data_IF_491490304660
#
_entry.id   IF_491490304660
#
_cell.length_a   1.000
_cell.length_b   1.000
_cell.length_c   1.000
_cell.angle_alpha   90.00
_cell.angle_beta   90.00
_cell.angle_gamma   90.00
#
_symmetry.space_group_name_H-M   'P 1'
#
loop_
_entity.id
_entity.type
_entity.pdbx_description
1 polymer ?
#
# COMPACT_ATOMS: atom_id res chain seq x y z
N UNK A 1 -35.89 10.87 -13.12
CA UNK A 1 -36.35 9.50 -12.89
C UNK A 1 -36.58 9.30 -11.05
N UNK A 2 -37.35 8.29 -10.98
CA UNK A 2 -38.22 7.98 -10.04
C UNK A 2 -37.30 7.13 -8.98
N UNK A 3 -35.90 7.61 -8.10
CA UNK A 3 -35.22 6.53 -7.64
C UNK A 3 -36.23 5.72 -6.60
N UNK A 4 -35.80 4.32 -7.02
CA UNK A 4 -36.41 3.48 -5.66
C UNK A 4 -35.81 3.51 -4.23
N UNK A 5 -36.89 4.09 -3.31
CA UNK A 5 -36.42 4.18 -1.97
C UNK A 5 -35.30 3.02 -1.18
N UNK A 6 -35.37 1.79 -1.38
CA UNK A 6 -35.18 1.47 -1.32
C UNK A 6 -33.87 0.83 -1.47
N UNK A 7 -33.26 0.92 -3.16
CA UNK A 7 -31.92 1.32 -3.26
C UNK A 7 -31.37 2.55 -2.77
N UNK A 8 -31.35 3.52 -2.30
CA UNK A 8 -31.36 4.91 -2.05
C UNK A 8 -30.57 4.01 -0.80
N UNK A 9 -31.73 3.41 0.02
CA UNK A 9 -30.80 2.54 1.74
C UNK A 9 -30.08 2.07 1.75
N UNK A 10 -30.15 1.37 0.40
CA UNK A 10 -28.82 -0.22 0.64
C UNK A 10 -27.67 0.53 0.29
N UNK A 11 -27.59 2.11 -1.15
CA UNK A 11 -26.42 2.69 -0.95
C UNK A 11 -26.02 2.92 0.16
N UNK A 12 -26.74 3.51 1.16
CA UNK A 12 -26.38 4.58 2.33
C UNK A 12 -26.07 3.62 3.46
N UNK A 13 -26.75 2.39 3.51
CA UNK A 13 -26.16 0.93 4.42
C UNK A 13 -24.51 0.70 4.10
N UNK A 14 -24.45 0.59 2.43
CA UNK A 14 -23.12 0.31 2.39
C UNK A 14 -21.87 1.48 2.39
N UNK A 15 -22.13 2.80 1.96
CA UNK A 15 -21.39 4.17 2.78
C UNK A 15 -21.21 3.82 4.23
N UNK A 16 -22.63 3.47 4.95
CA UNK A 16 -22.37 3.55 6.78
C UNK A 16 -20.56 2.61 7.22
N UNK A 17 -21.01 1.33 6.14
CA UNK A 17 -20.11 0.19 6.79
C UNK A 17 -19.41 0.40 6.05
N UNK A 18 -19.03 1.14 5.25
CA UNK A 18 -17.75 1.72 4.62
C UNK A 18 -16.40 2.75 5.94
N UNK A 19 -17.77 3.64 6.38
CA UNK A 19 -17.34 4.64 7.58
C UNK A 19 -17.00 3.78 8.59
N UNK A 20 -17.86 2.85 8.69
CA UNK A 20 -17.73 2.23 10.46
C UNK A 20 -15.87 1.35 9.69
N UNK A 21 -15.63 1.08 9.11
CA UNK A 21 -14.69 0.28 8.92
C UNK A 21 -13.76 1.00 8.60
N UNK A 22 -13.47 2.07 8.27
CA UNK A 22 -12.40 2.70 8.06
C UNK A 22 -12.76 4.24 9.76
N UNK A 23 -13.33 4.31 10.48
CA UNK A 23 -13.06 4.78 11.46
C UNK A 23 -12.74 4.02 12.42
N UNK A 24 -12.86 2.49 12.83
CA UNK A 24 -12.92 2.10 13.85
C UNK A 24 -11.81 1.03 12.99
N UNK A 25 -10.39 1.09 13.62
CA UNK A 25 -9.49 -0.06 13.32
C UNK A 25 -9.89 -0.73 14.09
N UNK A 26 -10.43 -2.33 13.80
CA UNK A 26 -10.69 -3.56 13.99
C UNK A 26 -9.32 -3.58 15.08
N UNK A 27 -8.94 -3.84 16.27
CA UNK A 27 -8.28 -4.81 17.33
C UNK A 27 -7.96 -6.30 16.40
N UNK A 28 -7.24 -6.32 15.67
CA UNK A 28 -5.91 -7.03 14.91
C UNK A 28 -7.05 -8.87 15.55
N UNK A 29 -7.83 -8.81 13.56
CA UNK A 29 -8.50 -9.64 13.40
C UNK A 29 -7.38 -10.29 13.09
N UNK A 30 -7.14 -12.26 13.45
CA UNK A 30 -6.10 -12.66 12.75
C UNK A 30 -6.47 -13.57 11.59
N UNK A 31 -6.70 -12.46 10.46
CA UNK A 31 -6.70 -13.26 8.71
C UNK A 31 -5.30 -13.54 8.40
N UNK A 32 -4.76 -14.29 7.95
CA UNK A 32 -4.14 -14.30 7.53
C UNK A 32 -3.86 -13.85 6.01
N UNK A 33 -2.75 -13.08 5.87
CA UNK A 33 -2.19 -11.73 4.86
C UNK A 33 -2.66 -12.59 3.10
N UNK A 34 -1.98 -14.10 3.12
CA UNK A 34 -1.47 -14.83 1.66
C UNK A 34 -3.59 -15.32 1.99
N UNK A 35 -4.09 -15.31 2.99
CA UNK A 35 -6.00 -16.12 2.52
C UNK A 35 -6.52 -14.59 1.83
N UNK A 36 -6.61 -12.86 2.07
CA UNK A 36 -6.57 -12.46 1.43
C UNK A 36 -6.10 -12.10 0.57
N UNK A 37 -5.03 -11.89 0.00
CA UNK A 37 -4.24 -11.85 -0.59
C UNK A 37 -4.71 -12.75 -2.31
N UNK A 38 -5.26 -13.99 -1.73
CA UNK A 38 -5.43 -15.12 -2.51
C UNK A 38 -7.47 -14.62 -3.27
N UNK A 39 -7.97 -14.11 -2.43
CA UNK A 39 -9.41 -13.56 -2.36
C UNK A 39 -8.82 -12.54 -3.34
N UNK A 40 -8.40 -11.18 -2.90
CA UNK A 40 -8.27 -10.38 -3.77
C UNK A 40 -8.09 -10.28 -5.36
N UNK A 41 -6.97 -10.95 -5.31
CA UNK A 41 -6.47 -12.00 -7.29
C UNK A 41 -7.67 -12.46 -8.00
N UNK A 42 -8.11 -13.38 -6.91
CA UNK A 42 -9.77 -14.29 -7.51
C UNK A 42 -10.32 -13.36 -8.14
N UNK A 43 -11.04 -12.60 -6.85
CA UNK A 43 -12.10 -11.77 -7.32
C UNK A 43 -11.67 -10.86 -8.65
N UNK A 44 -10.24 -9.72 -8.39
CA UNK A 44 -10.06 -8.99 -9.68
C UNK A 44 -9.83 -9.64 -10.88
N UNK A 45 -9.93 -11.03 -10.91
CA UNK A 45 -9.73 -11.77 -12.89
C UNK A 45 -10.96 -12.38 -12.81
N UNK A 46 -11.91 -12.80 -11.60
CA UNK A 46 -13.29 -13.35 -12.22
C UNK A 46 -14.40 -12.66 -11.97
N UNK A 47 -14.10 -10.96 -11.18
CA UNK A 47 -15.08 -10.26 -11.08
C UNK A 47 -14.77 -8.97 -12.13
N UNK A 48 -13.81 -8.45 -11.97
CA UNK A 48 -13.46 -7.21 -12.07
C UNK A 48 -13.26 -7.25 -14.01
N UNK A 49 -12.18 -7.75 -14.78
CA UNK A 49 -11.62 -8.13 -15.70
C UNK A 49 -12.83 -8.30 -16.11
N UNK A 50 -14.13 -9.50 -16.12
CA UNK A 50 -15.08 -9.81 -16.87
C UNK A 50 -16.27 -8.30 -16.50
N UNK A 51 -16.52 -8.34 -15.75
CA UNK A 51 -17.07 -6.94 -15.75
C UNK A 51 -16.87 -5.60 -16.80
N UNK A 52 -15.61 -5.57 -16.67
CA UNK A 52 -15.05 -4.43 -17.73
C UNK A 52 -14.92 -4.69 -18.80
N UNK A 53 -14.69 -5.89 -19.32
CA UNK A 53 -14.37 -6.46 -20.73
C UNK A 53 -16.27 -6.39 -21.56
N UNK A 54 -17.18 -7.24 -20.58
CA UNK A 54 -18.37 -6.63 -21.29
C UNK A 54 -19.23 -5.87 -20.87
N UNK A 55 -18.85 -5.02 -20.26
CA UNK A 55 -20.04 -3.63 -20.05
C UNK A 55 -19.44 -2.43 -20.65
N UNK A 56 -17.75 -1.95 -20.68
CA UNK A 56 -17.45 -1.26 -21.56
C UNK A 56 -18.04 -0.54 -23.06
N UNK A 57 -18.98 -0.21 -23.25
CA UNK A 57 -19.82 0.17 -24.32
C UNK A 57 -19.06 0.05 -25.64
N UNK A 58 -17.85 0.71 -25.56
CA UNK A 58 -16.56 0.37 -27.19
C UNK A 58 -14.99 0.70 -26.27
N UNK A 59 -14.63 -0.15 -27.00
CA UNK A 59 -12.82 -0.33 -26.82
C UNK A 59 -12.31 1.17 -27.26
N UNK A 60 -11.40 1.57 -26.00
CA UNK A 60 -10.60 3.01 -26.10
C UNK A 60 -10.15 3.29 -27.60
N UNK A 61 -10.54 4.02 -28.73
CA UNK A 61 -10.14 4.27 -29.72
C UNK A 61 -10.58 3.32 -30.87
N UNK A 62 -11.80 2.15 -30.51
CA UNK A 62 -11.69 1.27 -31.28
C UNK A 62 -10.87 0.01 -31.17
N UNK A 63 -10.24 -0.17 -30.61
CA UNK A 63 -8.56 -0.89 -30.45
C UNK A 63 -9.08 -1.75 -29.28
N UNK A 64 -9.12 -3.36 -29.79
CA UNK A 64 -8.98 -4.33 -29.16
C UNK A 64 -8.25 -4.37 -28.04
N UNK A 65 -6.96 -3.83 -28.23
CA UNK A 65 -5.58 -3.80 -27.67
C UNK A 65 -5.67 -3.05 -26.10
N UNK A 66 -6.50 -1.82 -26.88
CA UNK A 66 -7.00 -0.91 -25.59
C UNK A 66 -7.61 -1.28 -24.60
N UNK A 67 -8.29 -2.43 -24.39
CA UNK A 67 -9.69 -3.00 -23.51
C UNK A 67 -9.38 -2.46 -22.35
N UNK A 68 -8.22 -2.71 -21.53
CA UNK A 68 -7.64 -2.34 -20.12
C UNK A 68 -6.75 -1.12 -20.38
N UNK A 69 -7.07 -0.40 -21.08
CA UNK A 69 -6.48 0.89 -21.32
C UNK A 69 -6.50 1.75 -19.49
N UNK A 70 -7.68 1.82 -19.60
CA UNK A 70 -8.33 2.63 -18.23
C UNK A 70 -7.53 1.94 -17.00
N UNK A 71 -7.33 0.65 -16.62
CA UNK A 71 -6.74 -0.44 -15.80
C UNK A 71 -5.46 0.07 -15.75
N UNK A 72 -5.20 0.05 -17.03
CA UNK A 72 -3.59 0.47 -17.22
C UNK A 72 -2.81 2.02 -16.20
N UNK A 73 -4.22 2.72 -17.17
CA UNK A 73 -3.53 4.26 -17.00
C UNK A 73 -3.47 4.26 -14.84
N UNK A 74 -4.94 3.73 -14.42
CA UNK A 74 -5.14 4.20 -12.54
C UNK A 74 -4.15 2.88 -12.28
N UNK A 75 -3.32 2.16 -12.57
CA UNK A 75 -2.45 0.96 -11.99
C UNK A 75 -0.71 1.89 -12.48
N UNK A 76 -0.36 2.74 -13.07
CA UNK A 76 0.64 3.12 -13.73
C UNK A 76 0.07 4.30 -12.83
N UNK A 77 -0.84 4.92 -12.65
CA UNK A 77 -0.66 6.51 -12.01
C UNK A 77 -0.36 6.53 -10.67
N UNK A 78 -0.41 5.29 -9.75
CA UNK A 78 -0.45 5.06 -8.41
C UNK A 78 1.06 5.06 -8.58
N UNK A 79 1.81 3.84 -9.23
CA UNK A 79 2.89 3.71 -9.18
C UNK A 79 3.54 4.44 -9.72
N UNK A 80 3.94 5.81 -10.78
CA UNK A 80 4.68 6.44 -10.92
C UNK A 80 4.20 7.63 -9.84
N UNK A 81 3.29 7.92 -9.25
CA UNK A 81 2.76 8.33 -8.09
C UNK A 81 3.60 8.12 -6.90
N UNK A 82 3.96 6.70 -6.24
CA UNK A 82 4.21 6.43 -5.44
C UNK A 82 5.95 6.72 -5.44
N UNK A 83 6.89 6.64 -6.75
CA UNK A 83 8.11 6.11 -7.26
C UNK A 83 8.32 7.62 -7.36
N UNK A 84 7.97 9.08 -8.00
CA UNK A 84 8.16 10.28 -7.64
C UNK A 84 8.37 10.70 -6.25
N UNK A 85 7.78 10.27 -5.17
CA UNK A 85 7.80 10.64 -4.12
C UNK A 85 8.89 9.94 -3.14
N UNK A 86 8.89 8.96 -3.62
CA UNK A 86 10.15 7.96 -2.94
C UNK A 86 11.61 8.43 -3.29
N UNK A 87 11.04 9.29 -4.99
CA UNK A 87 12.55 9.73 -5.40
C UNK A 87 12.94 11.35 -5.11
N UNK A 88 11.65 11.83 -4.48
CA UNK A 88 11.79 13.38 -4.02
C UNK A 88 12.39 13.35 -2.58
N UNK A 89 12.35 12.40 -1.94
CA UNK A 89 13.38 12.25 -0.65
C UNK A 89 14.58 12.06 -0.70
N UNK A 90 15.36 13.01 0.06
CA UNK A 90 16.69 13.68 -0.49
C UNK A 90 17.51 12.34 -0.62
N UNK A 91 17.65 12.13 -2.41
CA UNK A 91 18.52 10.99 -2.85
C UNK A 91 19.29 11.29 -2.30
N UNK A 92 20.47 12.30 -2.38
CA UNK A 92 21.43 12.87 -1.36
C UNK A 92 22.03 12.43 -0.30
N UNK A 93 21.11 12.84 0.51
CA UNK A 93 21.08 12.11 1.81
C UNK A 93 20.90 10.76 2.65
N UNK A 94 20.46 9.79 1.51
CA UNK A 94 20.09 8.09 1.02
C UNK A 94 22.04 7.80 0.54
N UNK A 95 21.91 8.58 -0.47
CA UNK A 95 23.58 8.86 -1.03
C UNK A 95 24.74 8.36 0.58
N UNK A 96 24.25 9.54 1.03
CA UNK A 96 25.02 9.77 2.22
C UNK A 96 25.38 8.84 3.25
N UNK A 97 23.90 8.54 3.51
CA UNK A 97 23.67 7.15 4.59
C UNK A 97 24.49 5.96 4.07
N UNK A 98 24.45 5.66 2.97
CA UNK A 98 25.03 4.50 2.53
C UNK A 98 26.64 5.03 2.55
N UNK A 99 26.95 5.96 2.25
CA UNK A 99 28.47 6.37 2.18
C UNK A 99 29.22 5.85 3.50
N UNK A 100 28.57 6.46 4.34
CA UNK A 100 28.79 6.52 6.22
C UNK A 100 28.47 4.68 6.54
N UNK A 101 27.77 4.33 5.98
CA UNK A 101 27.41 2.92 6.46
C UNK A 101 28.62 2.03 5.69
N UNK A 102 29.27 2.66 4.67
CA UNK A 102 30.30 1.51 4.38
C UNK A 102 31.50 1.94 4.91
N UNK A 103 31.92 3.42 5.28
CA UNK A 103 32.82 3.87 6.18
C UNK A 103 32.95 3.21 7.45
N UNK A 104 31.97 2.93 8.15
CA UNK A 104 31.54 2.57 9.04
C UNK A 104 32.43 0.75 9.15
N UNK A 105 31.55 0.00 8.43
CA UNK A 105 32.02 -1.24 7.98
C UNK A 105 34.05 -1.27 7.95
N UNK A 106 34.10 -0.50 7.06
CA UNK A 106 35.70 -0.58 7.08
C UNK A 106 36.23 0.13 8.26
N UNK A 107 35.85 1.04 8.62
CA UNK A 107 36.76 1.24 10.12
C UNK A 107 36.57 -0.26 10.95
N UNK A 108 35.52 -0.58 11.15
CA UNK A 108 35.48 -1.89 12.38
C UNK A 108 36.21 -2.97 11.81
N UNK A 109 36.19 -2.90 10.59
CA UNK A 109 37.26 -4.14 10.06
C UNK A 109 38.99 -3.64 10.40
N UNK A 110 39.23 -2.19 10.17
CA UNK A 110 40.22 -1.76 10.82
C UNK A 110 40.54 -1.85 12.50
N UNK A 111 39.41 -1.50 13.00
CA UNK A 111 39.44 -2.17 14.52
C UNK A 111 39.89 -3.38 14.76
N UNK A 112 39.40 -4.22 14.20
CA UNK A 112 39.14 -5.48 14.82
C UNK A 112 40.68 -6.34 14.00
N UNK A 113 40.95 -5.75 13.32
CA UNK A 113 42.83 -6.35 13.04
C UNK A 113 44.05 -5.41 13.80
N UNK A 114 43.41 -4.47 14.28
CA UNK A 114 44.39 -3.90 15.16
C UNK A 114 44.13 -4.49 16.59
N UNK A 115 43.16 -4.54 16.80
CA UNK A 115 42.55 -5.60 18.46
C UNK A 115 43.60 -6.73 18.16
N UNK A 116 43.54 -7.34 17.19
CA UNK A 116 44.41 -8.79 16.55
C UNK A 116 45.91 -8.38 17.04
N UNK A 117 46.23 -8.18 16.65
CA UNK A 117 47.36 -7.41 16.35
C UNK A 117 48.05 -7.02 18.40
N UNK A 118 47.20 -6.11 18.72
CA UNK A 118 47.72 -6.13 20.29
C UNK A 118 47.36 -7.11 21.05
N UNK A 119 46.50 -7.76 20.31
CA UNK A 119 45.94 -9.47 21.47
C UNK A 119 47.41 -10.11 21.00
N UNK A 120 48.03 -10.15 19.90
CA UNK A 120 49.17 -11.18 19.17
C UNK A 120 50.60 -10.80 20.22
N UNK A 121 50.46 -9.33 20.20
CA UNK A 121 51.62 -8.79 20.78
C UNK A 121 51.74 -8.35 22.47
N UNK A 122 50.62 -8.55 23.15
CA UNK A 122 50.51 -9.21 24.60
C UNK A 122 50.67 -10.39 24.90
N UNK A 123 50.69 -11.53 24.16
CA UNK A 123 51.44 -12.69 24.31
C UNK A 123 52.51 -13.11 23.69
N UNK A 124 53.58 -11.90 23.36
CA UNK A 124 55.01 -12.02 23.55
C UNK A 124 55.86 -12.01 24.88
N UNK A 125 57.10 -12.48 24.86
CA UNK A 125 57.72 -12.75 26.46
C UNK A 125 58.77 -11.84 26.62
N UNK A 126 58.83 -10.47 25.15
CA UNK A 126 59.42 -8.76 25.31
C UNK A 126 58.18 -8.07 24.99
N UNK A 127 57.57 -7.33 25.65
CA UNK A 127 56.57 -5.92 25.30
C UNK A 127 57.09 -5.02 24.84
N UNK A 128 56.71 -4.61 23.84
CA UNK A 128 57.01 -3.34 23.47
C UNK A 128 55.86 -1.99 23.88
N UNK A 129 56.12 -2.01 25.05
CA UNK A 129 55.03 -0.72 25.50
C UNK A 129 55.23 0.45 25.06
N UNK A 130 55.85 0.83 24.19
CA UNK A 130 55.59 2.15 23.18
C UNK A 130 54.71 1.42 22.06
N UNK A 131 54.89 0.69 21.52
CA UNK A 131 53.84 -0.18 20.18
C UNK A 131 52.73 0.03 20.64
N UNK A 132 52.52 -0.99 21.81
CA UNK A 132 51.51 -1.18 22.35
C UNK A 132 50.24 0.10 23.15
N UNK A 133 51.00 1.54 23.75
CA UNK A 133 50.64 2.64 23.64
C UNK A 133 50.15 3.16 22.21
N UNK A 134 51.15 3.35 21.53
CA UNK A 134 50.67 4.11 20.05
C UNK A 134 49.64 3.03 19.12
N UNK A 135 49.40 1.95 19.70
CA UNK A 135 48.10 1.06 18.76
C UNK A 135 47.14 1.66 19.72
N UNK A 136 47.24 1.47 20.90
CA UNK A 136 45.95 1.56 22.22
C UNK A 136 45.57 3.66 21.88
N UNK A 137 46.48 4.19 21.37
CA UNK A 137 46.13 6.13 21.27
C UNK A 137 44.80 5.82 19.40
N UNK A 138 45.69 4.72 18.44
CA UNK A 138 45.32 5.20 17.36
C UNK A 138 44.24 4.43 17.51
N UNK A 139 43.64 3.32 17.95
CA UNK A 139 42.32 2.46 18.18
C UNK A 139 41.06 3.19 18.95
N UNK A 140 41.40 3.86 20.14
CA UNK A 140 41.02 5.02 20.54
C UNK A 140 40.31 5.82 20.07
N UNK A 141 41.50 6.31 18.60
CA UNK A 141 40.96 7.45 18.10
C UNK A 141 40.12 7.03 17.09
N UNK A 142 40.01 5.25 16.49
CA UNK A 142 38.92 4.92 15.68
C UNK A 142 38.01 4.53 16.37
N UNK A 143 37.71 3.94 17.20
CA UNK A 143 36.42 4.59 17.91
C UNK A 143 35.74 5.28 18.07
N UNK A 144 36.68 6.52 18.65
CA UNK A 144 35.65 7.82 18.55
C UNK A 144 35.28 8.08 17.36
N UNK A 145 35.80 8.26 15.98
CA UNK A 145 35.32 8.72 14.98
C UNK A 145 34.51 7.49 14.01
N UNK A 146 34.48 6.15 14.81
CA UNK A 146 33.26 5.12 14.41
C UNK A 146 32.09 5.15 15.41
N UNK A 147 31.98 5.72 16.41
CA UNK A 147 30.92 6.92 17.47
C UNK A 147 30.54 8.06 16.59
N UNK A 148 30.97 8.73 15.77
CA UNK A 148 30.59 9.63 15.18
C UNK A 148 30.10 9.26 14.25
N UNK A 149 30.42 8.08 13.39
CA UNK A 149 29.70 8.45 12.15
C UNK A 149 27.97 7.17 12.47
N UNK A 150 28.66 6.53 13.26
CA UNK A 150 27.57 5.97 13.97
C UNK A 150 25.99 7.18 14.23
N UNK A 151 26.26 8.07 15.05
CA UNK A 151 25.96 9.30 15.57
C UNK A 151 24.83 10.14 13.94
N UNK A 152 25.66 10.23 13.47
CA UNK A 152 25.68 11.41 11.64
C UNK A 152 24.57 10.22 10.64
N UNK A 153 25.22 8.91 10.87
CA UNK A 153 24.09 7.87 9.98
C UNK A 153 22.85 8.20 11.19
N UNK A 154 22.28 7.86 12.20
CA UNK A 154 21.08 8.08 13.46
C UNK A 154 20.35 9.63 12.79
N UNK A 155 21.25 10.43 12.64
CA UNK A 155 20.45 11.84 12.59
C UNK A 155 20.12 11.79 10.83
N UNK A 156 20.59 11.57 10.09
CA UNK A 156 20.19 11.43 8.55
C UNK A 156 19.13 10.33 8.09
N UNK A 157 19.12 9.13 9.06
CA UNK A 157 17.83 8.14 8.91
C UNK A 157 16.67 9.15 10.02
N UNK A 158 17.03 9.47 10.74
CA UNK A 158 15.53 10.33 11.16
C UNK A 158 15.29 11.62 10.31
N UNK A 159 16.06 12.67 10.13
CA UNK A 159 15.80 12.94 8.78
C UNK A 159 15.07 12.53 7.70
N UNK A 160 15.76 11.49 6.93
CA UNK A 160 15.23 10.94 6.06
C UNK A 160 13.85 10.53 6.47
N UNK A 161 13.58 9.59 7.20
CA UNK A 161 12.50 9.13 8.64
C UNK A 161 11.45 10.03 8.15
N UNK A 162 11.37 11.40 8.97
CA UNK A 162 10.19 12.51 9.24
C UNK A 162 10.34 13.45 7.47
N UNK A 163 11.28 13.04 6.66
CA UNK A 163 11.02 13.66 5.51
C UNK A 163 9.57 13.11 4.76
N UNK A 164 9.97 11.78 4.72
CA UNK A 164 9.00 10.16 4.05
C UNK A 164 8.15 10.35 4.73
N UNK A 165 7.47 10.43 6.16
CA UNK A 165 6.50 10.51 6.87
C UNK A 165 6.08 10.99 6.63
N UNK A 166 5.88 12.79 6.13
CA UNK A 166 5.41 13.83 5.87
C UNK A 166 4.80 13.60 4.41
N UNK A 167 5.66 13.47 3.58
CA UNK A 167 5.51 13.67 2.38
C UNK A 167 4.17 11.86 1.42
N UNK A 168 5.17 11.40 2.45
CA UNK A 168 4.12 10.22 1.85
C UNK A 168 2.87 9.74 2.56
N UNK A 169 2.99 10.43 4.01
CA UNK A 169 1.31 10.17 4.48
C UNK A 169 0.30 11.19 3.64
N UNK A 170 0.54 12.35 3.17
CA UNK A 170 -0.52 13.34 2.58
C UNK A 170 -0.41 12.66 1.35
N UNK A 171 0.81 12.10 0.23
CA UNK A 171 0.09 11.16 -0.62
C UNK A 171 -1.15 10.04 -0.48
N UNK A 172 -0.75 9.13 1.02
CA UNK A 172 -1.71 8.30 1.29
C UNK A 172 -3.04 8.25 1.30
N UNK A 173 -2.74 9.78 2.49
CA UNK A 173 -3.95 10.39 2.17
C UNK A 173 -4.81 10.64 1.13
N UNK A 174 -4.39 10.96 0.55
CA UNK A 174 -5.00 11.72 -1.01
C UNK A 174 -5.39 10.61 -2.11
N UNK A 175 -4.50 9.58 -2.01
CA UNK A 175 -4.74 8.38 -2.93
C UNK A 175 -6.20 7.50 -2.18
N UNK A 176 -5.72 7.30 -0.83
CA UNK A 176 -6.93 6.55 0.01
C UNK A 176 -8.16 7.54 -0.35
N UNK A 177 -8.41 8.60 0.34
CA UNK A 177 -9.63 9.81 0.07
C UNK A 177 -10.24 9.32 -1.36
N UNK A 178 -9.19 9.86 -2.66
CA UNK A 178 -9.85 9.71 -3.41
C UNK A 178 -10.43 8.30 -4.42
N UNK A 179 -9.39 7.69 -3.80
CA UNK A 179 -10.46 5.73 -3.89
C UNK A 179 -11.74 5.56 -3.05
N UNK A 180 -11.52 5.86 -2.33
CA UNK A 180 -13.08 5.72 -1.04
C UNK A 180 -14.29 6.66 -1.96
N UNK A 181 -14.17 7.85 -2.42
CA UNK A 181 -14.53 9.14 -2.86
C UNK A 181 -15.06 8.34 -4.25
N UNK A 182 -13.92 7.71 -4.97
CA UNK A 182 -14.68 7.32 -6.14
C UNK A 182 -15.39 5.72 -5.99
N UNK A 183 -15.38 5.04 -5.31
CA UNK A 183 -15.59 3.75 -4.83
C UNK A 183 -17.23 4.09 -4.47
N UNK A 184 -17.76 5.43 -3.69
CA UNK A 184 -18.92 6.07 -3.19
C UNK A 184 -19.60 6.31 -4.52
N UNK A 185 -19.22 6.98 -5.63
CA UNK A 185 -19.67 7.85 -6.83
C UNK A 185 -19.83 6.24 -7.64
N UNK A 186 -19.05 5.49 -7.85
CA UNK A 186 -19.52 4.30 -9.00
C UNK A 186 -20.46 3.20 -7.98
N UNK A 187 -20.61 3.22 -6.43
CA UNK A 187 -21.49 2.28 -5.55
C UNK A 187 -23.33 2.60 -6.34
N UNK A 188 -23.19 4.04 -5.92
CA UNK A 188 -24.95 4.36 -6.29
C UNK A 188 -25.10 4.13 -7.42
N UNK A 189 -24.37 4.09 -8.89
CA UNK A 189 -24.59 3.88 -10.03
C UNK A 189 -24.57 2.79 -10.16
N UNK A 190 -24.15 1.84 -9.50
CA UNK A 190 -24.30 -0.02 -9.54
C UNK A 190 -25.25 0.10 -9.39
N UNK A 191 -25.55 0.31 -8.32
CA UNK A 191 -26.83 -0.28 -7.39
C UNK A 191 -27.95 0.04 -8.39
N UNK A 192 -28.13 1.36 -9.41
CA UNK A 192 -29.27 1.77 -10.24
C UNK A 192 -29.28 0.58 -11.41
N UNK A 193 -28.19 0.19 -11.55
CA UNK A 193 -27.82 -0.90 -13.21
C UNK A 193 -28.23 -1.64 -12.68
N UNK A 194 -27.43 -2.66 -12.14
CA UNK A 194 -27.40 -3.80 -11.36
C UNK A 194 -26.71 -4.68 -10.26
N UNK A 195 -27.79 -5.03 -9.22
CA UNK A 195 -27.49 -4.89 -7.81
C UNK A 195 -26.68 -5.82 -7.21
N UNK A 196 -26.69 -6.88 -8.44
CA UNK A 196 -25.23 -7.92 -8.13
C UNK A 196 -24.08 -7.65 -8.40
N UNK A 197 -23.73 -6.52 -9.43
CA UNK A 197 -22.49 -6.15 -9.36
C UNK A 197 -22.20 -5.43 -8.53
N UNK A 198 -23.16 -4.74 -8.45
CA UNK A 198 -23.06 -3.52 -6.68
C UNK A 198 -22.48 -4.33 -5.71
N UNK A 199 -22.99 -5.61 -5.31
CA UNK A 199 -23.13 -6.17 -3.86
C UNK A 199 -21.50 -6.82 -4.40
N UNK A 200 -21.29 -7.28 -5.16
CA UNK A 200 -19.52 -7.66 -5.75
C UNK A 200 -18.94 -6.69 -5.71
N UNK A 201 -19.02 -5.41 -5.96
CA UNK A 201 -18.52 -4.46 -6.27
C UNK A 201 -18.05 -3.81 -4.58
N UNK A 202 -18.93 -3.97 -4.05
CA UNK A 202 -19.42 -3.05 -2.68
C UNK A 202 -18.28 -4.15 -2.04
N UNK A 203 -18.29 -5.64 -1.69
CA UNK A 203 -17.41 -6.59 -0.84
C UNK A 203 -16.08 -6.33 -1.51
N UNK A 204 -15.75 -6.40 -2.64
CA UNK A 204 -14.40 -6.30 -2.89
C UNK A 204 -13.68 -4.67 -2.13
N UNK A 205 -14.79 -3.72 -3.09
CA UNK A 205 -13.95 -2.72 -1.94
C UNK A 205 -14.01 -2.39 -0.40
N UNK A 206 -14.82 -2.82 -0.19
CA UNK A 206 -14.87 -3.38 2.02
C UNK A 206 -13.30 -3.90 2.14
N UNK A 207 -13.50 -5.11 1.24
CA UNK A 207 -12.03 -6.21 1.88
C UNK A 207 -10.98 -5.22 1.56
N UNK A 208 -10.95 -4.96 0.57
CA UNK A 208 -9.85 -3.73 0.46
C UNK A 208 -9.75 -3.06 1.47
N UNK A 209 -10.48 -1.98 1.87
CA UNK A 209 -10.62 -1.41 3.32
C UNK A 209 -9.73 -1.82 4.45
N UNK A 210 -10.84 -3.37 4.62
CA UNK A 210 -10.33 -3.57 5.56
C UNK A 210 -9.03 -4.32 6.19
N UNK A 211 -8.37 -4.68 4.53
CA UNK A 211 -6.79 -4.79 4.38
C UNK A 211 -6.14 -3.99 4.97
N UNK A 212 -6.00 -2.37 4.30
CA UNK A 212 -5.42 -1.09 4.02
C UNK A 212 -5.58 -1.17 5.76
N UNK A 213 -6.24 -1.29 6.86
CA UNK A 213 -6.51 -0.92 7.87
C UNK A 213 -5.70 -2.39 8.76
N UNK A 214 -5.22 -3.05 8.53
CA UNK A 214 -4.20 -3.89 9.11
C UNK A 214 -3.24 -3.80 8.60
N UNK A 215 -2.72 -3.61 7.75
CA UNK A 215 -1.51 -3.01 6.87
C UNK A 215 -0.81 -1.31 7.19
N UNK A 216 -1.21 -0.57 7.75
CA UNK A 216 -1.38 0.41 8.23
C UNK A 216 -0.07 0.56 9.51
N UNK A 217 0.22 -0.42 10.19
CA UNK A 217 0.94 -0.13 11.25
C UNK A 217 2.69 -0.16 11.18
N UNK A 218 3.37 -0.56 10.07
CA UNK A 218 4.90 -0.12 9.82
C UNK A 218 4.83 -0.20 8.27
N UNK A 219 4.87 0.67 7.58
CA UNK A 219 6.01 0.54 6.33
C UNK A 219 7.18 0.19 5.82
N UNK A 220 8.49 -0.79 5.31
CA UNK A 220 9.30 -0.56 5.26
C UNK A 220 9.48 -0.19 3.78
N UNK A 221 10.19 1.76 3.70
CA UNK A 221 9.87 1.82 2.54
C UNK A 221 11.59 1.99 2.05
N UNK A 222 12.61 1.79 2.93
CA UNK A 222 14.47 1.18 2.33
C UNK A 222 14.58 0.09 3.31
N UNK A 223 14.73 -1.39 2.68
CA UNK A 223 15.18 -2.40 3.21
C UNK A 223 16.46 -2.24 3.28
N UNK A 224 17.44 -1.19 2.80
CA UNK A 224 19.06 -1.18 2.81
C UNK A 224 18.94 -0.47 3.88
N UNK A 225 18.20 0.25 3.90
CA UNK A 225 18.89 1.78 5.61
C UNK A 225 18.23 0.91 6.67
N UNK A 226 17.18 0.50 6.49
CA UNK A 226 15.70 -0.36 7.61
C UNK A 226 15.36 1.14 8.52
N UNK A 227 15.09 1.67 7.03
CA UNK A 227 13.74 2.75 7.69
C UNK A 227 12.40 2.62 7.73
N UNK A 228 12.17 1.97 8.86
CA UNK A 228 10.80 1.99 8.72
C UNK A 228 9.73 3.42 9.36
N UNK A 229 8.79 3.13 8.57
CA UNK A 229 8.11 4.37 8.68
C UNK A 229 6.08 3.71 9.52
N UNK A 230 6.17 4.76 10.53
CA UNK A 230 4.74 4.50 11.20
C UNK A 230 4.16 5.95 11.28
N UNK A 231 3.12 5.49 10.47
CA UNK A 231 2.03 6.14 9.97
C UNK A 231 0.84 6.68 10.91
N UNK A 232 0.99 7.78 11.80
CA UNK A 232 -0.11 8.12 12.69
C UNK A 232 -1.49 9.16 11.79
N UNK A 233 -2.61 8.83 11.65
CA UNK A 233 -2.88 9.74 11.06
C UNK A 233 -4.02 10.57 11.93
N UNK A 234 -3.81 11.74 11.91
CA UNK A 234 -4.50 12.25 12.56
C UNK A 234 -6.20 12.16 12.68
N UNK A 235 -7.00 12.64 13.72
CA UNK A 235 -8.04 12.45 13.63
C UNK A 235 -9.14 12.94 12.76
N UNK A 236 -8.92 14.17 12.43
CA UNK A 236 -9.52 15.04 11.16
C UNK A 236 -8.79 14.69 10.25
N UNK A 237 -7.99 13.59 9.88
CA UNK A 237 -7.77 12.79 8.41
C UNK A 237 -8.41 11.64 8.41
N UNK A 238 -8.60 10.98 10.02
CA UNK A 238 -9.64 9.80 9.85
C UNK A 238 -11.06 9.63 9.29
N UNK A 239 -11.08 11.15 9.83
CA UNK A 239 -12.80 11.66 9.60
C UNK A 239 -13.11 11.80 8.18
N UNK A 240 -12.02 12.50 7.88
CA UNK A 240 -12.36 12.63 6.62
C UNK A 240 -12.11 11.35 5.27
N UNK A 241 -11.25 10.31 5.75
CA UNK A 241 -11.12 9.47 4.91
C UNK A 241 -12.55 8.20 5.40
N UNK A 242 -12.71 8.04 6.35
CA UNK A 242 -14.02 7.66 6.84
C UNK A 242 -15.43 7.94 5.57
N UNK A 243 -15.50 9.59 5.95
CA UNK A 243 -16.72 10.15 5.36
C UNK A 243 -16.29 9.74 3.44
N UNK A 244 -15.20 9.67 3.32
CA UNK A 244 -14.81 10.06 1.67
C UNK A 244 -16.08 9.24 0.69
N UNK A 245 -16.16 7.93 0.84
CA UNK A 245 -17.29 6.45 0.28
C UNK A 245 -18.72 7.91 0.55
N UNK A 246 -19.33 7.89 1.44
CA UNK A 246 -20.45 8.81 1.55
C UNK A 246 -20.18 10.07 1.35
N UNK A 247 -19.37 10.83 0.54
CA UNK A 247 -19.52 12.26 0.25
C UNK A 247 -19.55 12.17 -1.26
N UNK A 248 -18.45 10.93 -1.61
CA UNK A 248 -18.51 10.46 -3.20
C UNK A 248 -20.44 9.81 -3.50
N UNK A 249 -21.40 9.12 -2.55
CA UNK A 249 -22.28 8.48 -2.76
C UNK A 249 -22.97 10.16 -3.05
N UNK A 250 -23.25 11.48 -2.14
CA UNK A 250 -24.15 12.27 -1.76
C UNK A 250 -23.61 12.99 -3.09
N UNK A 251 -22.09 13.25 -3.57
CA UNK A 251 -21.48 14.02 -4.75
C UNK A 251 -22.96 13.39 -5.77
N UNK A 252 -22.54 12.06 -6.51
CA UNK A 252 -23.34 11.12 -7.72
C UNK A 252 -24.64 11.65 -6.93
N UNK A 253 -25.45 11.67 -6.38
CA UNK A 253 -26.88 11.81 -6.49
C UNK A 253 -27.09 13.08 -6.78
N UNK A 254 -26.39 14.04 -6.67
CA UNK A 254 -26.80 15.57 -6.52
C UNK A 254 -26.04 15.84 -8.13
N UNK A 255 -24.96 14.87 -8.72
CA UNK A 255 -25.16 15.24 -9.82
C UNK A 255 -25.95 14.59 -10.99
N UNK A 256 -26.44 13.49 -10.37
CA UNK A 256 -27.24 12.70 -11.51
C UNK A 256 -28.83 13.32 -11.47
N UNK A 257 -28.93 14.22 -10.30
CA UNK A 257 -30.15 15.32 -10.33
C UNK A 257 -30.28 16.48 -11.11
N UNK A 258 -28.69 16.99 -11.71
CA UNK A 258 -28.25 17.72 -12.35
C UNK A 258 -28.21 17.52 -14.05
N UNK A 259 -27.70 16.44 -14.37
CA UNK A 259 -26.62 16.12 -15.37
C UNK A 259 -26.86 13.77 -15.37
N UNK A 260 -27.64 13.16 -15.90
CA UNK A 260 -26.99 11.96 -16.19
C UNK A 260 -26.03 11.59 -17.04
N UNK A 261 -25.68 10.71 -15.70
CA UNK A 261 -23.67 10.55 -15.97
C UNK A 261 -23.85 9.48 -17.37
N UNK A 262 -23.52 9.35 -18.35
CA UNK A 262 -23.36 8.44 -19.19
C UNK A 262 -22.77 7.18 -18.34
N UNK A 263 -22.85 5.56 -19.13
CA UNK A 263 -22.87 4.86 -17.89
C UNK A 263 -21.04 4.56 -19.07
N UNK A 264 -20.76 5.04 -19.87
CA UNK A 264 -19.40 5.15 -20.89
C UNK A 264 -18.34 5.56 -19.55
N UNK A 265 -18.44 6.76 -19.16
CA UNK A 265 -17.84 7.54 -18.37
C UNK A 265 -17.60 7.04 -16.87
N UNK A 266 -19.13 6.46 -16.19
CA UNK A 266 -18.96 5.04 -15.45
C UNK A 266 -18.23 3.85 -15.42
N UNK A 267 -17.72 3.67 -16.38
CA UNK A 267 -17.10 2.18 -16.77
C UNK A 267 -15.56 2.65 -16.81
N UNK A 268 -15.55 4.13 -17.95
CA UNK A 268 -13.99 4.58 -17.06
C UNK A 268 -13.39 4.79 -15.85
N UNK A 269 -14.66 4.83 -15.37
CA UNK A 269 -13.88 5.45 -13.83
C UNK A 269 -14.12 3.91 -13.26
N UNK A 270 -14.67 2.99 -13.50
CA UNK A 270 -15.07 1.83 -12.79
C UNK A 270 -13.32 0.79 -13.34
N UNK A 271 -12.76 1.30 -14.31
CA UNK A 271 -12.03 0.92 -14.84
C UNK A 271 -10.65 0.97 -14.54
N UNK A 272 -10.44 2.77 -14.39
CA UNK A 272 -9.71 3.39 -13.82
C UNK A 272 -9.52 2.92 -12.28
N UNK A 273 -10.48 3.03 -11.28
CA UNK A 273 -10.10 2.19 -10.01
C UNK A 273 -10.23 1.41 -9.59
N UNK A 274 -10.43 0.17 -10.42
CA UNK A 274 -9.99 -0.91 -10.77
C UNK A 274 -8.22 -1.68 -11.00
N UNK A 275 -7.66 -0.66 -11.96
CA UNK A 275 -6.31 -0.48 -11.87
C UNK A 275 -5.41 0.24 -10.97
N UNK A 276 -5.86 0.91 -10.23
CA UNK A 276 -5.75 1.72 -8.71
C UNK A 276 -5.14 0.47 -8.26
N UNK A 277 -6.85 -0.05 -7.80
CA UNK A 277 -6.83 -1.67 -6.80
C UNK A 277 -5.88 -2.95 -7.27
N UNK A 278 -5.44 -2.44 -8.49
CA UNK A 278 -5.00 -4.24 -9.05
C UNK A 278 -3.64 -3.69 -8.36
N UNK A 279 -2.87 -2.55 -7.97
CA UNK A 279 -1.57 -1.87 -7.83
C UNK A 279 -1.77 -2.16 -6.35
N UNK A 280 -2.33 -1.43 -5.67
CA UNK A 280 -2.48 -1.90 -4.22
C UNK A 280 -2.61 -3.71 -3.70
N UNK A 281 -3.34 -4.28 -4.77
CA UNK A 281 -3.57 -5.58 -4.52
C UNK A 281 -1.69 -6.09 -4.70
N UNK A 282 -1.12 -5.79 -5.54
CA UNK A 282 0.12 -6.34 -5.99
C UNK A 282 1.24 -5.98 -4.79
N UNK A 283 1.50 -4.60 -4.48
CA UNK A 283 2.08 -3.68 -3.54
C UNK A 283 1.91 -3.95 -1.96
N UNK A 284 0.86 -4.03 -1.68
CA UNK A 284 0.00 -3.91 -0.39
C UNK A 284 -0.59 -5.68 0.21
N UNK A 285 -1.21 -6.12 -0.88
CA UNK A 285 -1.87 -7.27 0.01
C UNK A 285 -1.46 -8.65 -0.66
N UNK A 286 0.07 -8.62 -1.38
CA UNK A 286 0.57 -9.38 -2.05
C UNK A 286 1.42 -9.57 -0.87
N UNK A 287 2.04 -10.64 -0.18
CA UNK A 287 3.13 -11.07 0.51
C UNK A 287 4.42 -10.72 -0.02
N UNK A 288 5.35 -9.94 0.47
CA UNK A 288 6.97 -9.94 0.17
C UNK A 288 7.66 -10.70 0.67
N UNK A 289 8.51 -11.60 -0.90
CA UNK A 289 9.40 -12.51 -0.35
C UNK A 289 8.79 -13.92 0.56
N UNK A 290 9.69 -14.15 1.08
CA UNK A 290 9.56 -15.29 2.06
C UNK A 290 7.95 -14.89 3.12
N UNK A 291 7.55 -14.19 3.35
CA UNK A 291 6.92 -14.16 4.05
C UNK A 291 5.72 -14.77 4.06
N UNK A 292 5.34 -15.07 3.02
CA UNK A 292 3.85 -15.27 2.12
C UNK A 292 3.91 -16.87 2.71
N UNK A 293 2.32 -16.99 3.10
CA UNK A 293 2.14 -18.72 2.56
C UNK A 293 1.22 -19.45 1.51
N UNK A 294 1.77 -20.02 0.61
CA UNK A 294 1.23 -20.41 -0.46
C UNK A 294 0.04 -21.30 0.06
N UNK A 295 -0.26 -21.90 0.80
CA UNK A 295 -1.47 -22.58 1.00
C UNK A 295 -2.55 -21.81 1.40
N UNK A 296 -2.01 -20.89 2.35
CA UNK A 296 -3.29 -19.83 2.53
C UNK A 296 -4.21 -18.69 1.76
N UNK A 297 -3.24 -18.43 0.49
CA UNK A 297 -2.95 -18.06 -0.82
C UNK A 297 -4.16 -18.95 -1.69
N UNK A 298 -3.13 -19.92 -1.98
CA UNK A 298 -4.47 -21.23 -2.56
C UNK A 298 -6.21 -21.45 -2.37
N UNK A 299 -5.57 -21.69 -0.74
CA UNK A 299 -6.93 -21.62 0.31
C UNK A 299 -8.43 -20.55 -0.06
N UNK A 300 -7.59 -19.07 -0.42
CA UNK A 300 -8.43 -17.68 -0.68
C UNK A 300 -8.68 -18.06 -1.83
N UNK A 301 -7.81 -18.28 -3.34
CA UNK A 301 -7.75 -18.28 -4.51
C UNK A 301 -9.01 -19.25 -5.06
N UNK A 302 -9.20 -20.34 -4.64
CA UNK A 302 -9.88 -21.85 -4.58
C UNK A 302 -11.39 -21.37 -3.95
N UNK A 303 -11.12 -20.91 -2.81
CA UNK A 303 -12.43 -20.29 -1.67
C UNK A 303 -13.14 -19.64 -2.37
N UNK A 304 -12.46 -18.34 -2.37
CA UNK A 304 -13.42 -17.62 -3.30
C UNK A 304 -13.59 -17.84 -5.04
N UNK A 305 -13.28 -18.49 -5.44
CA UNK A 305 -13.74 -19.00 -6.79
C UNK A 305 -15.40 -19.71 -6.66
N UNK A 306 -14.67 -20.82 -5.59
CA UNK A 306 -16.33 -21.34 -5.52
C UNK A 306 -17.18 -20.80 -5.15
N UNK A 307 -17.34 -19.80 -4.26
CA UNK A 307 -18.25 -18.61 -4.46
C UNK A 307 -18.40 -17.98 -4.88
N UNK A 308 -17.98 -17.49 -5.93
CA UNK A 308 -18.58 -16.75 -7.31
C UNK A 308 -19.41 -17.64 -8.44
N UNK A 309 -18.65 -19.07 -8.33
CA UNK A 309 -19.24 -20.35 -9.03
C UNK A 309 -20.61 -20.61 -8.34
N UNK A 310 -20.77 -20.92 -7.12
CA UNK A 310 -22.23 -20.58 -6.31
C UNK A 310 -23.32 -19.64 -6.71
N UNK A 311 -22.79 -18.42 -6.83
CA UNK A 311 -23.25 -16.90 -6.58
C UNK A 311 -24.25 -17.04 -8.26
N UNK A 312 -22.81 -16.91 -9.23
CA UNK A 312 -23.33 -17.61 -10.55
C UNK A 312 -24.28 -18.47 -10.94
N UNK A 313 -24.36 -19.82 -10.11
CA UNK A 313 -25.02 -20.83 -10.25
C UNK A 313 -26.19 -20.29 -9.71
N UNK A 314 -26.78 -19.65 -8.53
CA UNK A 314 -27.81 -19.19 -8.41
C UNK A 314 -28.64 -18.14 -9.40
N UNK A 315 -27.71 -17.60 -9.54
CA UNK A 315 -27.96 -15.87 -10.32
C UNK A 315 -29.04 -17.04 -11.96
N UNK A 316 -27.94 -17.97 -12.71
CA UNK A 316 -28.89 -18.55 -13.55
C UNK A 316 -29.56 -19.51 -13.16
N UNK A 317 -30.23 -20.00 -12.19
CA UNK A 317 -31.29 -21.00 -12.18
C UNK A 317 -32.45 -19.67 -11.83
N UNK A 318 -32.03 -18.92 -10.93
CA UNK A 318 -33.68 -17.70 -10.34
C UNK A 318 -34.07 -17.51 -11.75
#
# INVERSE_FOLDING_TARGET
>A
MFIDPLLIIIAFIFGATFFIAEFYEPERSYIPVSLIAGISVAYFFLVVLPEISERLPEYPLHLTLLEYLFVLIGFAFIHVSEKLILQRVESKSQQRVRKLMNMENNLEAVEDNIENIVSEELMHEELDEFALRDLARVLKSLHDQGSQIRTDIGDLKIKIHDHITEEFGNLRFFTNFTYHFLIGLILVNLILIDLISSILFYFFAFFRTVIQNQSSSKYKVFTDLDIEIDMQETQLQKILLASAALIGMVVDLIVDLIYEINLEVLYILFSFTSGVILYTIVREVLPEKEKGNPIFFLAGVVGFTIIILTINLFVVIL
#
